data_IF_221411325457
#
_entry.id   IF_221411325457
#
_cell.length_a   1.000
_cell.length_b   1.000
_cell.length_c   1.000
_cell.angle_alpha   90.00
_cell.angle_beta   90.00
_cell.angle_gamma   90.00
#
_symmetry.space_group_name_H-M   'P 1'
#
loop_
_entity.id
_entity.type
_entity.pdbx_description
1 polymer ?
#
# COMPACT_ATOMS: atom_id res chain seq x y z
N UNK A 1 -33.95 73.09 22.84
CA UNK A 1 -33.78 71.28 23.37
C UNK A 1 -32.57 70.61 22.48
N UNK A 2 -31.47 70.42 22.61
CA UNK A 2 -30.67 69.54 21.94
C UNK A 2 -30.95 68.06 22.77
N UNK A 3 -31.24 67.14 22.05
CA UNK A 3 -30.88 65.83 21.31
C UNK A 3 -29.73 65.45 21.23
N UNK A 4 -29.43 64.55 22.58
CA UNK A 4 -27.44 64.08 22.60
C UNK A 4 -27.62 62.70 21.93
N UNK A 5 -27.96 62.44 20.90
CA UNK A 5 -28.38 60.60 20.20
C UNK A 5 -26.58 60.08 20.56
N UNK A 6 -26.50 59.39 22.08
CA UNK A 6 -25.10 58.48 21.88
C UNK A 6 -25.05 57.25 21.15
N UNK A 7 -24.23 57.45 20.58
CA UNK A 7 -23.88 56.06 19.66
C UNK A 7 -23.29 54.94 20.56
N UNK A 8 -24.07 53.47 21.04
CA UNK A 8 -22.91 53.08 21.65
C UNK A 8 -22.56 52.26 20.05
N UNK A 9 -20.69 51.95 20.91
CA UNK A 9 -20.18 50.56 19.63
C UNK A 9 -20.71 49.63 19.58
N UNK A 10 -21.35 48.91 18.46
CA UNK A 10 -21.17 47.56 18.14
C UNK A 10 -19.88 46.98 18.12
N UNK A 11 -19.37 46.56 19.50
CA UNK A 11 -18.09 45.62 18.90
C UNK A 11 -18.60 44.01 17.96
N UNK A 12 -17.91 44.63 16.96
CA UNK A 12 -18.27 43.15 15.90
C UNK A 12 -17.30 42.18 16.76
N UNK A 13 -17.62 40.92 17.47
CA UNK A 13 -16.80 40.07 17.80
C UNK A 13 -16.54 39.03 16.18
N UNK A 14 -15.58 39.94 15.89
CA UNK A 14 -15.57 39.23 14.60
C UNK A 14 -15.24 37.71 15.20
N UNK A 15 -15.96 36.53 14.73
CA UNK A 15 -15.59 35.22 14.65
C UNK A 15 -14.95 34.70 13.79
N UNK A 16 -13.18 34.99 14.03
CA UNK A 16 -12.29 34.36 13.57
C UNK A 16 -12.35 33.19 13.32
N UNK A 17 -12.97 31.85 12.51
CA UNK A 17 -12.94 31.00 12.08
C UNK A 17 -11.73 30.69 12.69
N UNK A 18 -11.21 29.66 13.46
CA UNK A 18 -10.41 28.91 12.86
C UNK A 18 -10.13 28.46 11.69
N UNK A 19 -9.16 28.86 10.95
CA UNK A 19 -8.32 28.55 9.76
C UNK A 19 -7.78 27.14 10.37
N UNK A 20 -8.27 26.11 10.21
CA UNK A 20 -7.81 24.98 10.06
C UNK A 20 -6.65 25.39 9.37
N UNK A 21 -5.07 25.07 9.53
CA UNK A 21 -4.15 24.82 9.55
C UNK A 21 -4.10 24.05 9.00
N UNK A 22 -3.85 23.69 8.12
CA UNK A 22 -3.73 21.99 7.10
C UNK A 22 -2.40 22.71 6.34
N UNK A 23 -1.50 22.47 7.78
CA UNK A 23 0.18 22.75 7.77
C UNK A 23 0.10 21.26 6.22
N UNK A 24 0.99 21.80 5.04
CA UNK A 24 1.11 20.94 3.95
C UNK A 24 2.18 19.79 4.79
N UNK A 25 2.01 19.06 4.22
CA UNK A 25 2.83 17.89 4.72
C UNK A 25 4.37 17.93 3.99
N UNK A 26 5.20 17.30 5.63
CA UNK A 26 6.83 17.42 4.95
C UNK A 26 7.50 16.52 4.77
N UNK A 27 8.71 16.27 4.69
CA UNK A 27 9.13 15.22 4.64
C UNK A 27 9.23 14.48 6.15
N UNK A 28 9.52 15.11 6.98
CA UNK A 28 9.30 14.55 8.55
C UNK A 28 8.28 13.84 9.12
N UNK A 29 6.68 14.31 8.44
CA UNK A 29 5.45 14.08 8.80
C UNK A 29 5.40 12.17 8.18
N UNK A 30 6.03 12.13 7.10
CA UNK A 30 6.14 10.90 6.63
C UNK A 30 6.83 9.94 6.90
N UNK A 31 7.71 10.21 7.53
CA UNK A 31 8.69 9.03 8.23
C UNK A 31 7.87 8.50 9.46
N UNK A 32 7.94 7.20 9.14
CA UNK A 32 7.44 6.32 10.32
C UNK A 32 8.59 5.71 10.94
N UNK A 33 8.67 6.51 12.22
CA UNK A 33 9.23 6.24 13.56
C UNK A 33 8.28 6.29 15.08
N UNK A 34 8.74 5.06 15.27
CA UNK A 34 8.02 5.35 16.78
C UNK A 34 8.30 6.03 17.59
N UNK A 35 7.49 6.76 18.80
CA UNK A 35 7.84 7.40 19.78
C UNK A 35 8.75 6.43 21.16
N UNK A 36 7.89 5.16 21.35
CA UNK A 36 8.28 4.51 21.99
C UNK A 36 9.61 3.72 21.93
N UNK A 37 10.53 3.45 22.84
CA UNK A 37 11.69 2.73 22.33
C UNK A 37 11.43 1.16 22.00
N UNK A 38 10.50 0.82 23.16
CA UNK A 38 9.97 -0.91 22.77
C UNK A 38 10.05 -1.02 21.55
N UNK A 39 8.43 -0.40 20.89
CA UNK A 39 7.81 -0.22 19.83
C UNK A 39 9.22 -0.25 18.30
N UNK A 40 9.76 1.19 18.59
CA UNK A 40 10.93 0.84 17.79
C UNK A 40 11.71 -0.49 18.15
N UNK A 41 12.17 -1.14 18.91
CA UNK A 41 12.77 -2.16 18.79
C UNK A 41 12.49 -3.04 18.14
N UNK A 42 10.97 -3.42 18.65
CA UNK A 42 10.12 -4.33 17.61
C UNK A 42 9.99 -4.11 16.32
N UNK A 43 9.69 -2.71 15.78
CA UNK A 43 9.96 -2.66 13.99
C UNK A 43 11.44 -2.87 13.57
N UNK A 44 12.70 -2.34 14.50
CA UNK A 44 14.08 -2.98 13.99
C UNK A 44 14.34 -4.60 13.98
N UNK A 45 13.45 -5.38 15.42
CA UNK A 45 13.52 -6.90 15.09
C UNK A 45 12.98 -7.52 13.66
N UNK A 46 11.78 -6.58 13.54
CA UNK A 46 10.40 -7.65 12.70
C UNK A 46 11.00 -7.17 10.76
N UNK A 47 11.28 -5.91 10.95
CA UNK A 47 11.80 -5.26 9.37
C UNK A 47 13.26 -4.61 9.00
N UNK A 48 14.12 -5.88 8.64
CA UNK A 48 15.69 -5.73 8.06
C UNK A 48 15.89 -4.11 7.06
N UNK A 49 14.63 -3.64 6.37
CA UNK A 49 14.95 -2.48 5.95
C UNK A 49 13.99 -1.25 6.31
N UNK A 50 14.56 -0.20 6.17
CA UNK A 50 13.99 0.70 6.47
C UNK A 50 12.53 1.53 5.61
N UNK A 51 12.03 2.05 6.50
CA UNK A 51 10.45 1.94 5.38
C UNK A 51 10.45 3.21 4.66
N UNK A 52 11.52 3.71 4.60
CA UNK A 52 12.16 4.74 3.51
C UNK A 52 12.37 4.30 2.44
N UNK A 53 13.41 3.42 2.67
CA UNK A 53 13.85 2.60 1.32
C UNK A 53 13.32 1.44 0.81
N UNK A 54 11.96 1.46 0.38
CA UNK A 54 10.52 0.67 -0.45
C UNK A 54 11.14 0.54 -1.48
N UNK A 55 11.89 1.09 -2.40
CA UNK A 55 12.77 0.04 -3.14
C UNK A 55 13.72 -1.12 -3.23
N UNK A 56 13.94 -1.44 -1.80
CA UNK A 56 14.47 -2.55 -1.26
C UNK A 56 13.45 -3.73 0.05
N UNK A 57 12.00 -3.05 -0.44
CA UNK A 57 11.02 -4.28 -0.08
C UNK A 57 11.06 -5.69 0.23
N UNK A 58 11.48 -5.95 -1.53
CA UNK A 58 12.26 -7.66 -1.54
C UNK A 58 13.32 -7.99 -0.02
N UNK A 59 13.75 -7.29 0.03
CA UNK A 59 15.34 -7.86 1.09
C UNK A 59 13.99 -8.44 2.04
N UNK A 60 13.10 -7.56 2.72
CA UNK A 60 12.53 -7.94 3.83
C UNK A 60 11.98 -9.49 3.66
N UNK A 61 11.97 -10.36 2.42
CA UNK A 61 11.70 -11.70 2.23
C UNK A 61 12.80 -12.87 2.33
N UNK A 62 14.35 -11.90 2.59
CA UNK A 62 15.15 -13.05 2.86
C UNK A 62 15.20 -13.45 4.39
N UNK A 63 14.49 -12.64 5.12
CA UNK A 63 14.18 -12.90 6.47
C UNK A 63 14.01 -14.14 7.07
N UNK A 64 14.66 -14.95 8.19
CA UNK A 64 14.35 -16.08 8.41
C UNK A 64 12.92 -15.88 9.44
N UNK A 65 12.15 -16.82 9.50
CA UNK A 65 11.25 -17.14 10.71
C UNK A 65 10.42 -18.76 10.99
N UNK A 66 10.18 -18.64 12.04
CA UNK A 66 9.83 -20.13 12.34
C UNK A 66 8.49 -20.60 12.01
N UNK A 67 8.52 -22.01 11.64
CA UNK A 67 6.93 -22.33 11.15
C UNK A 67 7.01 -24.07 11.51
N UNK A 68 5.89 -24.19 12.01
CA UNK A 68 5.72 -25.25 12.67
C UNK A 68 5.40 -26.08 11.64
N UNK A 69 6.03 -27.29 10.68
CA UNK A 69 5.77 -28.17 9.61
C UNK A 69 5.70 -29.27 10.20
N UNK A 70 4.70 -29.93 9.74
CA UNK A 70 4.34 -31.42 9.65
C UNK A 70 5.73 -32.39 8.41
N UNK A 71 6.66 -32.87 9.72
CA UNK A 71 7.92 -33.58 9.08
C UNK A 71 7.32 -35.52 7.62
N UNK A 72 8.07 -35.63 7.71
CA UNK A 72 7.56 -37.07 6.75
C UNK A 72 7.51 -37.79 7.32
N UNK A 73 7.47 -37.96 8.96
CA UNK A 73 6.79 -38.97 9.77
C UNK A 73 5.25 -38.39 10.70
N UNK A 74 4.89 -37.75 9.71
CA UNK A 74 3.74 -36.70 10.74
C UNK A 74 4.02 -35.84 11.88
N UNK A 75 5.19 -35.95 12.80
CA UNK A 75 5.35 -34.97 13.76
C UNK A 75 5.44 -33.64 13.12
N UNK A 76 4.89 -32.63 13.90
CA UNK A 76 4.80 -31.37 14.19
C UNK A 76 6.78 -30.87 14.70
N UNK A 77 7.37 -30.13 13.58
CA UNK A 77 8.53 -29.63 13.83
C UNK A 77 8.46 -28.11 13.56
N UNK A 78 9.64 -27.90 14.57
CA UNK A 78 9.80 -26.46 13.73
C UNK A 78 10.75 -26.45 13.09
N UNK A 79 10.88 -25.48 11.72
CA UNK A 79 11.46 -25.62 10.94
C UNK A 79 12.09 -23.73 10.89
N UNK A 80 13.19 -23.81 10.71
CA UNK A 80 13.90 -22.12 10.04
C UNK A 80 13.47 -21.95 8.69
N UNK A 81 12.67 -21.38 8.03
CA UNK A 81 11.69 -20.93 6.89
C UNK A 81 12.11 -19.53 6.29
N UNK A 82 12.87 -19.16 4.79
CA UNK A 82 12.41 -17.77 4.61
C UNK A 82 11.60 -17.38 4.58
N UNK A 83 11.07 -16.04 4.31
CA UNK A 83 9.81 -15.63 3.86
C UNK A 83 9.47 -15.80 2.71
N UNK A 84 10.35 -15.88 1.76
CA UNK A 84 10.15 -16.54 0.35
C UNK A 84 9.53 -17.87 0.11
N UNK A 85 10.14 -18.91 0.72
CA UNK A 85 10.02 -19.94 1.03
C UNK A 85 8.51 -20.25 1.86
N UNK A 86 8.32 -19.36 2.98
CA UNK A 86 7.37 -19.51 4.16
C UNK A 86 5.75 -18.87 2.72
N UNK A 87 6.13 -17.89 2.05
CA UNK A 87 4.81 -17.53 0.88
C UNK A 87 4.83 -18.13 0.07
N UNK A 88 5.88 -19.33 -0.23
CA UNK A 88 5.87 -20.25 -1.24
C UNK A 88 5.77 -19.61 -2.74
N UNK A 89 6.72 -18.87 -3.29
CA UNK A 89 6.55 -17.96 -4.64
C UNK A 89 6.40 -18.77 -5.46
N UNK A 90 6.78 -18.16 -7.18
CA UNK A 90 5.93 -18.72 -8.43
C UNK A 90 7.55 -17.67 -9.05
N UNK A 91 8.15 -17.84 -10.05
CA UNK A 91 8.83 -16.71 -11.04
C UNK A 91 8.34 -17.17 -12.07
N UNK A 92 8.94 -16.10 -12.86
CA UNK A 92 8.42 -15.90 -14.43
C UNK A 92 8.79 -14.52 -15.15
N UNK A 93 7.92 -14.07 -16.14
CA UNK A 93 8.51 -12.92 -16.97
C UNK A 93 7.20 -12.20 -17.42
N UNK A 94 6.98 -10.65 -17.15
CA UNK A 94 5.66 -9.91 -17.56
C UNK A 94 5.47 -9.96 -19.17
N UNK A 95 4.23 -10.94 -19.50
CA UNK A 95 4.10 -11.38 -20.70
C UNK A 95 3.39 -10.10 -21.45
N UNK A 96 2.34 -9.73 -20.81
CA UNK A 96 1.65 -8.05 -20.65
C UNK A 96 1.76 -7.29 -19.69
N UNK A 97 0.94 -6.15 -19.92
CA UNK A 97 0.35 -4.96 -18.76
C UNK A 97 -1.13 -4.88 -19.23
N UNK A 98 -2.27 -5.28 -18.73
CA UNK A 98 -3.12 -5.00 -18.92
C UNK A 98 -4.38 -3.24 -18.75
N UNK A 99 -3.42 -2.96 -17.84
CA UNK A 99 -3.94 -1.95 -17.59
C UNK A 99 -2.80 -1.85 -16.05
N UNK A 100 -2.92 -0.74 -15.07
CA UNK A 100 -2.51 0.39 -14.35
C UNK A 100 -2.13 -1.10 -13.11
N UNK A 101 -3.24 -1.87 -12.89
CA UNK A 101 -3.37 -3.06 -12.08
C UNK A 101 -3.76 -3.98 -11.98
N UNK A 102 -3.12 -4.69 -13.29
CA UNK A 102 -3.60 -6.08 -14.20
C UNK A 102 -2.41 -6.49 -14.94
N UNK A 103 -1.44 -7.61 -14.67
CA UNK A 103 -0.80 -8.27 -15.28
C UNK A 103 -0.71 -9.48 -15.66
N UNK A 104 -0.07 -9.87 -16.82
CA UNK A 104 0.05 -11.18 -16.83
C UNK A 104 1.65 -11.32 -16.70
N UNK A 105 1.59 -12.52 -16.39
CA UNK A 105 3.13 -13.25 -15.93
C UNK A 105 2.87 -14.52 -16.51
N UNK A 106 4.28 -14.73 -17.62
CA UNK A 106 4.47 -16.06 -18.40
C UNK A 106 5.33 -16.88 -16.57
N UNK A 107 4.77 -18.29 -16.17
CA UNK A 107 5.29 -18.62 -15.16
C UNK A 107 6.84 -19.74 -15.67
N UNK A 108 7.61 -19.53 -15.45
CA UNK A 108 9.20 -20.31 -15.55
C UNK A 108 9.03 -21.04 -14.64
N UNK A 109 9.07 -20.76 -13.33
CA UNK A 109 9.03 -21.47 -11.89
C UNK A 109 7.79 -21.54 -11.36
N UNK A 110 7.07 -22.70 -11.36
CA UNK A 110 6.29 -22.62 -10.03
C UNK A 110 6.30 -22.75 -8.91
N UNK A 111 5.46 -22.65 -8.31
CA UNK A 111 5.44 -22.47 -6.54
C UNK A 111 6.43 -23.83 -6.22
N UNK A 112 6.69 -24.31 -5.08
CA UNK A 112 6.72 -25.51 -4.35
C UNK A 112 5.58 -26.68 -3.82
N UNK A 113 5.70 -27.64 -4.27
CA UNK A 113 4.18 -28.50 -3.74
C UNK A 113 4.28 -28.18 -2.46
N UNK A 114 3.19 -28.25 -1.72
CA UNK A 114 3.09 -28.24 -0.11
C UNK A 114 2.36 -29.64 0.04
N UNK A 115 3.03 -30.38 1.02
CA UNK A 115 2.43 -31.76 1.29
C UNK A 115 1.83 -33.13 -0.19
N UNK A 116 2.68 -32.81 -0.88
CA UNK A 116 2.83 -33.63 -1.85
C UNK A 116 2.08 -32.93 -3.30
N UNK A 117 1.04 -32.13 -3.07
CA UNK A 117 0.37 -31.46 -3.55
C UNK A 117 0.99 -30.26 -4.65
N UNK A 118 0.98 -30.27 -6.01
CA UNK A 118 0.65 -29.81 -6.86
C UNK A 118 -0.35 -28.50 -6.84
N UNK A 119 0.20 -26.98 -7.24
CA UNK A 119 -0.70 -26.18 -7.51
C UNK A 119 -0.84 -26.27 -8.84
N UNK A 120 -1.67 -26.13 -9.28
CA UNK A 120 -2.63 -26.17 -10.60
C UNK A 120 -2.77 -24.78 -10.89
N UNK A 121 -1.53 -24.55 -11.47
CA UNK A 121 -1.35 -23.20 -12.56
C UNK A 121 -1.25 -23.11 -13.92
N UNK A 122 -1.59 -22.04 -14.53
CA UNK A 122 -1.42 -22.39 -15.96
C UNK A 122 0.12 -21.64 -16.30
N UNK A 123 0.46 -22.10 -17.36
CA UNK A 123 1.88 -21.41 -17.78
C UNK A 123 2.11 -19.97 -17.94
N UNK A 124 0.70 -19.33 -18.65
CA UNK A 124 0.28 -17.47 -18.38
C UNK A 124 -0.64 -17.32 -17.49
N UNK A 125 -0.53 -16.73 -16.42
CA UNK A 125 -1.32 -16.41 -15.52
C UNK A 125 -1.81 -14.57 -15.22
N UNK A 126 -3.61 -14.03 -15.29
CA UNK A 126 -3.53 -13.10 -15.00
C UNK A 126 -3.79 -12.78 -13.85
N UNK A 127 -2.85 -11.45 -13.11
CA UNK A 127 -2.42 -10.98 -11.91
C UNK A 127 -3.28 -9.81 -11.67
N UNK A 128 -4.20 -9.80 -11.08
CA UNK A 128 -4.67 -8.51 -9.88
C UNK A 128 -3.49 -8.41 -9.18
N UNK A 129 -2.83 -6.74 -9.04
CA UNK A 129 -2.06 -6.39 -7.78
C UNK A 129 -2.83 -5.83 -6.62
N UNK A 130 -3.13 -6.68 -5.75
CA UNK A 130 -3.33 -6.14 -4.22
C UNK A 130 -3.24 -4.71 -3.59
N UNK A 131 -3.54 -3.85 -3.06
CA UNK A 131 -3.15 -3.36 -2.18
C UNK A 131 -3.44 -1.91 -3.10
N UNK A 132 -3.24 -1.87 -4.78
CA UNK A 132 -3.90 -1.02 -5.32
C UNK A 132 -5.25 -1.21 -6.34
N UNK A 133 -5.33 -0.12 -6.70
CA UNK A 133 -6.51 0.29 -7.33
C UNK A 133 -6.29 1.13 -8.57
N UNK A 134 -6.15 1.18 -10.08
CA UNK A 134 -5.90 2.07 -11.25
C UNK A 134 -6.96 2.68 -11.82
N UNK A 135 -6.79 3.68 -12.22
CA UNK A 135 -8.37 4.15 -13.16
C UNK A 135 -9.03 3.47 -14.12
N UNK A 136 -9.79 3.16 -14.34
CA UNK A 136 -10.38 2.14 -15.32
C UNK A 136 -10.08 2.46 -16.81
N UNK A 137 -9.21 2.01 -16.97
CA UNK A 137 -9.31 2.40 -19.25
C UNK A 137 -10.82 1.89 -20.13
N UNK A 138 -10.38 0.07 -19.61
CA UNK A 138 -11.21 -0.82 -20.26
C UNK A 138 -12.34 -0.62 -20.25
N UNK A 139 -13.27 -0.38 -19.08
CA UNK A 139 -14.92 -0.54 -18.57
C UNK A 139 -16.00 0.48 -19.71
N UNK A 140 -16.85 -0.27 -19.74
CA UNK A 140 -18.01 0.74 -20.31
C UNK A 140 -18.18 2.19 -19.63
N UNK A 141 -18.11 2.14 -18.41
CA UNK A 141 -18.45 2.60 -17.21
C UNK A 141 -17.62 4.04 -17.40
N UNK A 142 -16.40 4.02 -17.85
CA UNK A 142 -15.37 4.81 -17.38
C UNK A 142 -15.41 6.18 -18.04
N UNK A 143 -15.15 7.10 -17.55
CA UNK A 143 -15.11 8.74 -18.63
C UNK A 143 -14.72 8.32 -19.61
N UNK A 144 -14.34 9.40 -20.34
CA UNK A 144 -13.30 9.94 -20.99
C UNK A 144 -12.15 10.74 -20.48
N UNK A 145 -12.37 11.02 -19.60
CA UNK A 145 -11.52 11.93 -18.85
C UNK A 145 -10.42 10.75 -17.92
N UNK A 146 -11.63 9.86 -17.18
CA UNK A 146 -10.63 8.36 -16.38
C UNK A 146 -9.61 7.82 -17.30
N UNK A 147 -10.23 7.91 -18.33
CA UNK A 147 -9.62 6.69 -19.81
C UNK A 147 -8.09 7.68 -20.10
N UNK A 148 -8.32 8.97 -20.01
CA UNK A 148 -7.08 9.54 -20.40
C UNK A 148 -6.19 9.82 -19.18
N UNK A 149 -6.50 9.29 -17.57
CA UNK A 149 -5.81 9.60 -16.57
C UNK A 149 -5.12 7.97 -16.83
N UNK A 150 -6.53 7.00 -16.82
CA UNK A 150 -5.96 5.70 -16.72
C UNK A 150 -4.49 5.36 -17.73
N UNK A 151 -4.79 6.01 -18.62
CA UNK A 151 -3.61 5.97 -19.95
C UNK A 151 -2.09 6.39 -19.30
N UNK A 152 -2.40 6.97 -18.20
CA UNK A 152 -0.89 8.11 -17.64
C UNK A 152 -0.47 6.52 -16.67
N UNK A 153 -1.59 6.09 -15.48
CA UNK A 153 -0.93 5.12 -15.19
C UNK A 153 -1.02 3.98 -15.44
N UNK A 154 -1.15 3.64 -16.50
CA UNK A 154 -0.90 2.36 -17.45
C UNK A 154 0.81 2.78 -17.77
N UNK A 155 0.73 3.59 -18.45
CA UNK A 155 1.90 3.89 -19.13
C UNK A 155 3.52 3.79 -18.61
N UNK A 156 2.98 4.47 -17.04
CA UNK A 156 3.83 4.45 -16.00
C UNK A 156 3.93 3.47 -15.05
N UNK A 157 3.26 2.22 -15.36
CA UNK A 157 3.17 0.66 -14.81
C UNK A 157 4.32 0.10 -15.96
N UNK A 158 4.00 0.31 -17.38
CA UNK A 158 4.74 0.14 -18.33
C UNK A 158 6.52 0.09 -18.80
N UNK A 159 6.33 1.19 -17.62
CA UNK A 159 8.01 1.52 -17.31
C UNK A 159 8.27 0.74 -16.12
N UNK A 160 8.08 0.85 -15.08
CA UNK A 160 8.30 -0.52 -14.23
C UNK A 160 8.72 -1.57 -14.41
N UNK A 161 7.18 -2.57 -15.07
CA UNK A 161 7.47 -3.59 -15.64
C UNK A 161 7.55 -3.95 -17.09
N UNK A 162 7.93 -3.55 -18.58
CA UNK A 162 8.28 -4.13 -19.74
C UNK A 162 8.35 -5.24 -19.46
N UNK A 163 7.59 -5.56 -20.79
CA UNK A 163 7.51 -6.98 -21.25
C UNK A 163 8.52 -7.72 -21.61
N UNK A 164 9.10 -8.86 -20.79
CA UNK A 164 10.28 -9.82 -20.88
C UNK A 164 10.82 -9.46 -19.21
N UNK A 165 10.00 -8.72 -18.37
CA UNK A 165 10.43 -8.35 -17.20
C UNK A 165 10.40 -9.60 -16.09
N UNK A 166 11.87 -10.19 -15.55
CA UNK A 166 11.63 -10.93 -14.48
C UNK A 166 11.26 -11.09 -13.62
N UNK A 167 10.40 -11.47 -12.80
CA UNK A 167 9.65 -11.42 -11.43
C UNK A 167 9.28 -12.48 -10.56
N UNK A 168 9.02 -12.24 -9.71
CA UNK A 168 8.99 -13.27 -8.75
C UNK A 168 7.40 -12.78 -7.82
N UNK A 169 6.59 -13.77 -7.45
CA UNK A 169 5.28 -13.50 -7.72
C UNK A 169 4.59 -14.20 -6.85
N UNK A 170 4.01 -13.47 -5.09
CA UNK A 170 3.10 -14.26 -4.34
C UNK A 170 2.24 -13.95 -4.03
N UNK A 171 1.25 -15.31 -4.38
CA UNK A 171 -0.27 -14.86 -4.04
C UNK A 171 -0.67 -14.13 -2.48
N UNK A 172 -1.59 -13.73 -2.32
CA UNK A 172 -1.91 -12.70 -1.40
C UNK A 172 -2.64 -13.37 -0.17
N UNK A 173 -3.27 -14.74 -0.42
CA UNK A 173 -3.84 -15.81 0.24
C UNK A 173 -3.57 -17.31 -0.60
N UNK A 174 -2.56 -16.93 -1.13
CA UNK A 174 -2.16 -18.51 -1.56
C UNK A 174 -2.51 -19.25 -2.81
N UNK A 175 -2.21 -19.76 -3.73
CA UNK A 175 -2.19 -20.19 -5.74
C UNK A 175 -3.89 -20.72 -5.71
N UNK A 176 -4.76 -20.63 -4.31
CA UNK A 176 -5.95 -21.16 -5.18
C UNK A 176 -7.26 -20.05 -4.53
N UNK A 177 -6.64 -18.77 -4.70
CA UNK A 177 -7.49 -17.27 -4.05
C UNK A 177 -7.55 -16.64 -5.93
N UNK A 178 -8.99 -16.43 -5.70
CA UNK A 178 -8.87 -15.50 -7.57
C UNK A 178 -10.05 -14.81 -7.33
N UNK A 179 -9.59 -13.49 -7.58
CA UNK A 179 -10.93 -12.45 -8.22
C UNK A 179 -11.46 -12.52 -9.16
N UNK A 180 -12.55 -13.33 -9.45
CA UNK A 180 -13.25 -13.09 -11.08
C UNK A 180 -12.15 -14.55 -11.67
N UNK A 181 -11.26 -14.44 -12.87
CA UNK A 181 -10.50 -15.25 -13.33
C UNK A 181 -8.97 -14.83 -13.37
N UNK A 182 -8.69 -13.79 -12.24
CA UNK A 182 -7.56 -13.22 -12.27
C UNK A 182 -7.00 -13.95 -10.63
N UNK A 183 -5.88 -14.42 -10.80
CA UNK A 183 -4.87 -14.55 -9.00
C UNK A 183 -4.55 -13.32 -8.50
N UNK A 184 -4.86 -13.01 -7.53
CA UNK A 184 -4.52 -11.86 -6.28
C UNK A 184 -3.23 -12.24 -5.98
N UNK A 185 -2.01 -11.50 -6.52
CA UNK A 185 -0.65 -11.63 -6.14
C UNK A 185 0.11 -10.63 -6.07
N UNK A 186 1.13 -10.45 -4.98
CA UNK A 186 2.38 -9.59 -5.00
C UNK A 186 3.04 -9.45 -6.57
N UNK A 187 3.66 -8.91 -6.59
CA UNK A 187 4.70 -8.92 -7.58
C UNK A 187 5.84 -8.04 -7.27
N UNK A 188 7.04 -8.46 -7.50
CA UNK A 188 8.67 -8.23 -6.92
C UNK A 188 9.20 -7.91 -8.12
N UNK A 189 10.11 -7.43 -8.30
CA UNK A 189 10.70 -7.27 -9.34
C UNK A 189 11.95 -6.06 -9.64
N UNK A 190 12.59 -6.31 -10.28
CA UNK A 190 14.19 -5.41 -10.54
C UNK A 190 15.28 -6.21 -9.63
N UNK A 191 16.43 -6.15 -9.54
CA UNK A 191 17.56 -7.10 -9.38
C UNK A 191 17.35 -7.79 -7.89
N UNK A 192 17.43 -8.77 -7.97
CA UNK A 192 17.32 -9.96 -7.14
C UNK A 192 15.97 -9.25 -6.38
N UNK A 193 14.90 -9.78 -7.39
CA UNK A 193 13.56 -8.89 -6.59
C UNK A 193 13.17 -8.08 -5.74
N UNK A 194 14.28 -6.99 -5.62
CA UNK A 194 14.24 -6.35 -4.40
C UNK A 194 12.76 -5.38 -4.20
N UNK A 195 12.55 -4.96 -5.50
CA UNK A 195 11.38 -3.82 -5.76
C UNK A 195 9.56 -4.63 -5.55
N UNK A 196 8.91 -3.76 -5.19
CA UNK A 196 7.30 -4.12 -5.34
C UNK A 196 6.56 -3.63 -5.88
N UNK A 197 6.12 -3.81 -6.89
CA UNK A 197 5.12 -3.33 -7.88
C UNK A 197 4.33 -2.02 -7.57
N UNK A 198 3.23 -2.68 -6.33
CA UNK A 198 1.77 -1.37 -6.08
C UNK A 198 2.84 -0.61 -5.29
N UNK A 199 4.01 -0.68 -4.55
CA UNK A 199 4.34 0.15 -4.05
C UNK A 199 4.91 0.90 -4.43
N UNK A 200 5.84 0.33 -5.76
CA UNK A 200 6.37 1.61 -6.79
C UNK A 200 5.20 2.38 -7.59
N UNK A 201 3.93 1.61 -7.66
CA UNK A 201 2.92 2.54 -8.22
C UNK A 201 2.52 3.77 -7.20
N UNK A 202 2.25 3.39 -6.17
CA UNK A 202 2.12 4.26 -5.04
C UNK A 202 3.09 5.47 -4.98
N UNK A 203 4.35 5.25 -4.86
CA UNK A 203 4.87 6.01 -4.79
C UNK A 203 5.67 6.88 -5.75
N UNK A 204 4.77 6.47 -7.04
CA UNK A 204 4.97 7.36 -8.49
C UNK A 204 3.59 7.89 -8.29
N UNK A 205 2.49 8.22 -7.26
CA UNK A 205 1.27 9.22 -7.17
C UNK A 205 0.52 8.43 -8.07
N UNK A 206 0.40 7.49 -9.11
CA UNK A 206 -0.55 7.17 -9.98
C UNK A 206 -1.48 6.26 -9.26
N UNK A 207 -1.95 5.69 -8.56
CA UNK A 207 -3.05 5.03 -7.50
C UNK A 207 -3.49 5.71 -6.27
N UNK A 208 -4.30 5.42 -5.61
CA UNK A 208 -4.81 4.98 -4.14
C UNK A 208 -4.21 3.62 -3.91
N UNK A 209 -4.54 3.44 -2.43
CA UNK A 209 -4.51 2.31 -1.90
C UNK A 209 -5.85 1.72 -1.49
N UNK A 210 -5.88 0.27 -1.64
CA UNK A 210 -6.50 -0.52 -1.48
C UNK A 210 -6.51 -1.48 -0.81
N UNK A 211 -6.95 -0.81 0.85
CA UNK A 211 -6.87 -1.58 1.60
C UNK A 211 -8.23 -1.57 2.79
N UNK A 212 -7.86 -2.96 3.69
CA UNK A 212 -9.39 -3.06 4.13
C UNK A 212 -9.39 -2.30 5.47
N UNK A 213 -10.49 -1.34 6.66
CA UNK A 213 -10.71 -0.89 7.09
C UNK A 213 -9.80 -1.21 8.65
N UNK A 214 -9.14 -2.40 8.51
CA UNK A 214 -8.47 -2.68 10.03
C UNK A 214 -7.16 -3.17 9.39
N UNK A 215 -6.48 -2.67 8.18
CA UNK A 215 -4.71 -2.99 8.25
C UNK A 215 -4.47 -2.55 9.01
N UNK A 216 -4.39 -1.22 9.80
CA UNK A 216 -3.76 -0.56 10.92
C UNK A 216 -4.09 -1.32 12.02
N UNK A 217 -4.96 -1.45 12.69
CA UNK A 217 -4.85 -2.44 13.84
C UNK A 217 -4.29 -3.80 13.33
N UNK A 218 -4.23 -3.91 12.59
CA UNK A 218 -4.03 -5.75 12.25
C UNK A 218 -2.37 -5.26 12.14
N UNK A 219 -1.62 -4.04 11.81
CA UNK A 219 -0.33 -4.18 11.70
C UNK A 219 0.22 -3.82 13.59
N UNK A 220 -0.54 -3.01 14.43
CA UNK A 220 -0.29 -2.86 15.55
C UNK A 220 -0.25 -3.85 16.45
N UNK A 221 -1.21 -5.46 15.80
CA UNK A 221 -1.15 -6.32 16.98
C UNK A 221 0.20 -7.34 16.13
N UNK A 222 0.36 -6.75 15.08
CA UNK A 222 2.08 -7.67 14.41
C UNK A 222 3.26 -7.53 14.82
N UNK A 223 3.00 -6.06 15.73
CA UNK A 223 3.92 -5.60 16.41
C UNK A 223 4.20 -6.27 17.84
N UNK A 224 3.26 -6.94 18.12
CA UNK A 224 3.76 -7.77 19.63
C UNK A 224 3.51 -8.89 19.62
N UNK A 225 4.02 -9.66 18.20
CA UNK A 225 3.93 -10.95 17.62
C UNK A 225 5.49 -11.07 17.35
N UNK A 226 6.30 -12.38 17.90
CA UNK A 226 7.33 -11.90 17.92
C UNK A 226 7.83 -12.07 16.26
N UNK A 227 9.32 -11.65 16.59
CA UNK A 227 10.14 -11.20 14.67
C UNK A 227 10.56 -12.39 14.35
N UNK A 228 10.39 -13.73 14.75
CA UNK A 228 10.39 -14.84 14.16
C UNK A 228 8.82 -15.57 13.69
N UNK A 229 8.23 -15.30 14.54
CA UNK A 229 6.93 -15.82 14.21
C UNK A 229 6.16 -14.92 12.60
N UNK A 230 5.85 -15.82 11.72
CA UNK A 230 5.01 -15.55 10.22
C UNK A 230 4.53 -14.44 10.84
N UNK A 231 4.41 -13.40 10.04
CA UNK A 231 2.64 -11.97 9.61
C UNK A 231 2.38 -12.86 8.38
N UNK A 232 0.88 -12.19 7.96
CA UNK A 232 0.37 -12.32 6.33
C UNK A 232 1.45 -11.11 5.61
N UNK A 233 1.70 -11.49 4.68
CA UNK A 233 2.57 -10.90 3.42
C UNK A 233 2.29 -8.92 3.41
N UNK A 234 0.74 -9.50 3.53
CA UNK A 234 0.31 -7.74 3.62
C UNK A 234 1.20 -6.96 4.90
N UNK A 235 1.43 -7.63 6.07
CA UNK A 235 1.64 -6.46 7.48
C UNK A 235 2.99 -6.65 7.21
N UNK A 236 4.00 -7.13 6.29
CA UNK A 236 5.57 -6.90 6.05
C UNK A 236 5.21 -5.61 4.82
N UNK A 237 4.49 -6.10 4.08
CA UNK A 237 4.33 -4.86 3.26
C UNK A 237 3.76 -3.06 3.58
N UNK A 238 2.96 -3.09 4.77
CA UNK A 238 1.86 -2.40 4.76
C UNK A 238 2.91 -0.84 5.06
N UNK A 239 4.04 -0.76 5.66
CA UNK A 239 4.51 0.05 6.26
C UNK A 239 5.59 1.04 5.05
N UNK A 240 5.91 0.02 4.17
CA UNK A 240 6.73 0.10 2.75
C UNK A 240 5.66 1.23 1.74
N UNK A 241 4.41 0.59 1.91
CA UNK A 241 3.57 1.19 1.13
C UNK A 241 2.89 2.19 1.89
N UNK A 242 2.52 3.04 3.23
CA UNK A 242 2.13 3.90 3.85
C UNK A 242 3.57 4.74 3.71
N UNK A 243 4.92 4.46 3.29
CA UNK A 243 6.08 5.42 3.35
C UNK A 243 5.58 6.08 1.96
N UNK A 244 5.51 4.88 0.80
CA UNK A 244 5.91 5.36 -0.12
C UNK A 244 4.65 6.31 -0.99
N UNK A 245 3.41 6.12 -0.53
CA UNK A 245 1.96 6.65 -1.00
C UNK A 245 2.35 7.98 -0.50
N UNK A 246 2.90 8.02 0.63
CA UNK A 246 2.92 10.07 1.19
C UNK A 246 3.77 10.61 0.31
N UNK A 247 4.93 9.90 0.43
CA UNK A 247 6.13 10.19 -0.35
C UNK A 247 5.69 10.72 -1.78
N UNK A 248 4.89 10.11 -2.40
CA UNK A 248 4.36 10.40 -4.25
C UNK A 248 3.52 11.71 -3.89
N UNK A 249 2.92 11.42 -3.19
CA UNK A 249 1.68 13.23 -2.93
C UNK A 249 2.56 14.21 -2.57
N UNK A 250 3.39 13.96 -1.21
CA UNK A 250 4.57 14.90 -0.88
C UNK A 250 5.30 15.53 -2.07
N UNK A 251 5.65 14.74 -2.76
CA UNK A 251 6.85 14.69 -3.73
C UNK A 251 6.15 15.40 -5.50
N UNK A 252 4.61 15.74 -5.20
CA UNK A 252 4.29 15.97 -6.20
C UNK A 252 3.94 15.09 -7.47
N UNK A 253 4.19 13.77 -7.43
CA UNK A 253 4.15 12.72 -8.52
C UNK A 253 3.27 12.73 -9.04
N UNK A 254 3.44 11.91 -10.63
CA UNK A 254 2.27 11.42 -11.03
C UNK A 254 0.75 12.63 -10.88
N UNK A 255 0.09 12.15 -10.59
CA UNK A 255 -1.17 12.83 -10.62
C UNK A 255 -1.60 13.74 -9.41
N UNK A 256 -0.41 13.91 -8.85
CA UNK A 256 -0.17 15.32 -7.78
C UNK A 256 0.91 16.43 -8.67
N UNK A 257 1.73 15.61 -9.52
CA UNK A 257 2.01 16.98 -10.41
C UNK A 257 1.60 17.31 -11.33
N UNK A 258 2.32 18.03 -12.73
CA UNK A 258 1.91 18.13 -13.41
C UNK A 258 1.79 17.24 -14.57
N UNK A 259 0.46 17.08 -16.06
CA UNK A 259 -0.31 18.09 -16.06
C UNK A 259 -0.96 18.60 -14.83
N UNK A 260 -1.67 17.33 -14.10
CA UNK A 260 -2.81 16.96 -13.61
C UNK A 260 -3.26 17.57 -12.42
N UNK A 261 -2.14 17.97 -11.70
CA UNK A 261 -1.64 18.33 -10.25
C UNK A 261 -2.93 18.90 -9.43
N UNK A 262 -3.04 17.43 -9.13
CA UNK A 262 -4.29 17.29 -7.97
C UNK A 262 -4.03 17.79 -6.81
N UNK A 263 -4.30 18.49 -5.84
CA UNK A 263 -4.42 19.02 -5.00
C UNK A 263 -3.97 18.07 -3.86
N UNK A 264 -4.73 16.96 -3.43
CA UNK A 264 -4.81 15.99 -2.50
C UNK A 264 -5.45 14.74 -3.28
N UNK A 265 -5.29 13.50 -2.14
CA UNK A 265 -6.34 12.24 -2.64
C UNK A 265 -7.90 12.40 -2.78
N UNK A 266 -8.41 13.53 -2.00
CA UNK A 266 -9.82 13.65 -2.32
C UNK A 266 -10.46 14.15 -3.44
N UNK A 267 -9.74 14.88 -4.09
CA UNK A 267 -9.69 15.51 -5.62
C UNK A 267 -9.00 14.13 -6.35
N UNK A 268 -8.42 13.72 -6.25
CA UNK A 268 -7.83 12.36 -7.58
C UNK A 268 -9.34 11.22 -7.37
N UNK A 269 -9.54 11.02 -5.71
CA UNK A 269 -10.70 9.88 -5.73
C UNK A 269 -12.31 10.27 -6.45
N UNK A 270 -12.44 11.61 -7.25
CA UNK A 270 -13.54 11.83 -7.68
C UNK A 270 -13.66 11.26 -9.45
N UNK A 271 -12.45 11.24 -9.73
CA UNK A 271 -11.92 10.41 -10.81
C UNK A 271 -12.03 8.88 -11.29
N UNK A 272 -12.24 8.37 -10.53
CA UNK A 272 -12.81 6.95 -10.13
C UNK A 272 -14.50 6.85 -10.30
N UNK A 273 -14.83 6.57 -11.08
CA UNK A 273 -16.01 6.77 -11.67
C UNK A 273 -17.03 5.65 -10.78
N UNK A 274 -16.44 3.95 -10.27
CA UNK A 274 -17.00 3.10 -10.20
C UNK A 274 -16.48 3.08 -8.37
N UNK A 275 -15.63 3.66 -7.90
CA UNK A 275 -15.41 3.58 -6.82
C UNK A 275 -15.65 4.68 -5.90
N UNK A 276 -15.27 6.01 -6.45
CA UNK A 276 -15.06 7.60 -5.65
C UNK A 276 -14.50 7.35 -4.54
N UNK A 277 -15.10 7.73 -3.92
CA UNK A 277 -15.02 8.04 -2.30
C UNK A 277 -14.31 6.76 -1.48
N UNK A 278 -14.58 5.81 -2.15
CA UNK A 278 -14.00 4.40 -1.17
C UNK A 278 -12.03 4.33 -1.42
N UNK A 279 -11.76 4.90 -2.40
CA UNK A 279 -10.86 4.71 -3.05
C UNK A 279 -9.56 5.31 -2.00
N UNK A 280 -10.45 6.64 -1.26
CA UNK A 280 -9.69 7.48 -0.06
C UNK A 280 -9.11 6.74 0.95
N UNK A 281 -11.11 6.06 1.14
CA UNK A 281 -11.18 5.72 2.21
C UNK A 281 -10.86 4.56 2.76
N UNK A 282 -10.71 3.73 1.52
CA UNK A 282 -9.55 2.52 1.88
C UNK A 282 -8.09 2.46 1.87
N UNK A 283 -7.37 3.59 1.39
CA UNK A 283 -6.47 4.21 1.49
C UNK A 283 -5.77 5.17 3.11
N UNK A 284 -7.07 5.46 3.71
CA UNK A 284 -6.77 5.80 5.31
C UNK A 284 -5.93 4.97 6.45
N UNK A 285 -5.72 3.72 6.08
CA UNK A 285 -5.23 3.22 7.32
C UNK A 285 -3.42 3.54 6.87
N UNK A 286 -2.78 3.91 5.76
CA UNK A 286 -1.79 4.07 5.43
C UNK A 286 -1.45 5.97 5.12
N UNK A 287 -2.59 6.87 4.96
CA UNK A 287 -2.29 7.70 4.43
C UNK A 287 -2.22 8.62 5.56
N UNK A 288 -1.64 9.06 5.81
CA UNK A 288 -1.02 10.33 6.90
C UNK A 288 -1.92 11.29 7.03
N UNK A 289 -2.44 11.61 8.44
CA UNK A 289 -3.40 12.21 8.86
C UNK A 289 -3.66 13.24 8.13
N UNK A 290 -2.73 14.16 7.88
CA UNK A 290 -2.89 15.42 7.59
C UNK A 290 -3.37 15.75 6.16
N UNK A 291 -3.59 14.27 5.25
CA UNK A 291 -4.07 14.46 4.02
C UNK A 291 -5.61 14.02 4.60
N UNK A 292 -6.10 13.90 6.25
CA UNK A 292 -7.63 13.59 5.58
C UNK A 292 -8.17 14.74 5.91
N UNK A 293 -9.86 14.65 5.27
CA UNK A 293 -10.85 15.61 5.99
C UNK A 293 -11.22 15.64 7.44
N UNK A 294 -10.96 14.75 8.15
CA UNK A 294 -10.77 14.66 9.58
C UNK A 294 -9.66 14.41 9.99
N UNK A 295 -8.29 14.87 10.27
CA UNK A 295 -7.43 14.63 10.84
C UNK A 295 -7.76 14.24 12.37
N UNK A 296 -8.68 14.22 13.29
CA UNK A 296 -8.47 14.20 14.47
C UNK A 296 -9.66 13.22 14.85
N UNK A 297 -10.21 12.69 14.00
CA UNK A 297 -10.49 10.89 14.04
C UNK A 297 -9.54 9.83 13.60
N UNK A 298 -8.67 10.07 13.62
CA UNK A 298 -6.84 9.08 13.36
C UNK A 298 -6.63 8.84 14.74
N UNK A 299 -6.62 7.38 15.17
CA UNK A 299 -6.36 6.81 16.32
C UNK A 299 -5.61 5.45 15.71
N UNK A 300 -4.72 4.57 17.08
CA UNK A 300 -3.81 3.54 16.68
C UNK A 300 -4.49 2.38 16.03
N UNK A 301 -6.13 2.29 15.91
CA UNK A 301 -6.78 1.49 15.39
C UNK A 301 -7.14 1.30 13.73
N UNK A 302 -6.66 2.60 13.29
CA UNK A 302 -7.15 3.11 12.18
C UNK A 302 -5.96 3.52 11.05
N UNK A 303 -4.98 4.30 11.84
CA UNK A 303 -3.87 4.71 10.98
C UNK A 303 -2.39 4.18 11.67
N UNK A 304 -1.68 3.74 10.59
CA UNK A 304 -0.59 3.61 11.28
C UNK A 304 0.64 4.35 11.63
N UNK A 305 0.84 5.78 11.52
CA UNK A 305 1.00 6.81 11.76
C UNK A 305 0.74 6.54 13.15
N UNK A 306 -0.63 6.70 13.72
CA UNK A 306 -0.85 6.82 15.22
C UNK A 306 -0.74 5.41 15.93
N UNK A 307 -0.59 4.57 15.24
CA UNK A 307 0.52 3.17 15.88
C UNK A 307 1.68 3.57 16.17
N UNK A 308 2.55 3.94 15.41
CA UNK A 308 3.26 4.38 15.84
C UNK A 308 3.98 5.90 16.68
N UNK A 309 2.57 6.44 16.95
CA UNK A 309 2.79 7.72 18.05
C UNK A 309 2.46 7.37 19.16
N UNK A 310 0.96 6.36 19.15
CA UNK A 310 0.81 6.14 20.73
C UNK A 310 0.80 4.65 21.34
N UNK A 311 1.12 3.71 20.66
CA UNK A 311 1.47 2.36 21.34
C UNK A 311 2.74 2.54 22.16
N UNK A 312 2.56 1.86 23.22
CA UNK A 312 4.01 1.92 24.31
C UNK A 312 4.96 0.75 24.57
#
# INVERSE_FOLDING_TARGET
>A
MLSVATLTPIVAISCKGKEKENKALTEDDIKLVAKSERVQKLINDSYPVDFSDYKNVGKVFDKVVKQKVRDENGNIVEKSISLWDLFNYAEGTISKLADGDTVRVRITNPPKPRGGTKFDIPEEISIRIPMIDTLEENTPSATPRERELAAMDSAYARTLLPVGTKVRVVAAEGWSSKSFNRFVAYVFFGENFTRNFGIEMLAGGYTLARLEGNDAFVFSNYLDTPAETAKSIRAYLLPYAAYAMNEGILKKRGFYGAPTSFDGPYVLTKEYKDHGQSMVDNSLPILHPKLWEKPSLANEKNNIYKVLELKK
#
